data_IF_293329666058
#
_entry.id   IF_293329666058
#
_cell.length_a   1.000
_cell.length_b   1.000
_cell.length_c   1.000
_cell.angle_alpha   90.00
_cell.angle_beta   90.00
_cell.angle_gamma   90.00
#
_symmetry.space_group_name_H-M   'P 1'
#
loop_
_entity.id
_entity.type
_entity.pdbx_description
1 polymer ?
#
# COMPACT_ATOMS: atom_id res chain seq x y z
N UNK A 1 -36.55 -15.66 -50.13
CA UNK A 1 -36.08 -16.45 -49.13
C UNK A 1 -34.95 -15.90 -48.55
N UNK A 2 -34.59 -15.50 -47.13
CA UNK A 2 -32.92 -14.72 -47.41
C UNK A 2 -32.15 -15.94 -46.31
N UNK A 3 -31.49 -16.18 -47.38
CA UNK A 3 -30.62 -16.91 -46.57
C UNK A 3 -29.32 -16.44 -45.72
N UNK A 4 -29.78 -16.78 -44.17
CA UNK A 4 -29.00 -16.03 -43.36
C UNK A 4 -27.78 -16.82 -43.46
N UNK A 5 -26.64 -16.66 -43.31
CA UNK A 5 -25.80 -16.38 -43.65
C UNK A 5 -24.49 -16.64 -41.92
N UNK A 6 -25.02 -17.70 -41.38
CA UNK A 6 -24.34 -17.71 -40.28
C UNK A 6 -22.90 -18.31 -39.98
N UNK A 7 -22.11 -17.33 -40.32
CA UNK A 7 -20.40 -17.33 -40.08
C UNK A 7 -20.54 -17.68 -38.82
N UNK A 8 -20.27 -18.94 -37.92
CA UNK A 8 -19.80 -19.45 -36.57
C UNK A 8 -18.22 -18.77 -36.23
N UNK A 9 -17.93 -18.39 -35.28
CA UNK A 9 -16.71 -18.66 -35.16
C UNK A 9 -15.85 -19.55 -35.21
N UNK A 10 -14.57 -19.60 -36.38
CA UNK A 10 -14.09 -21.01 -35.93
C UNK A 10 -12.84 -21.26 -34.86
N UNK A 11 -13.05 -22.52 -34.84
CA UNK A 11 -12.18 -22.97 -33.51
C UNK A 11 -10.50 -22.60 -33.82
N UNK A 12 -9.98 -22.51 -34.78
CA UNK A 12 -8.91 -22.15 -35.17
C UNK A 12 -8.20 -20.14 -35.37
N UNK A 13 -9.78 -20.09 -35.19
CA UNK A 13 -9.82 -18.42 -34.93
C UNK A 13 -9.86 -18.19 -33.20
N UNK A 14 -10.06 -19.19 -32.35
CA UNK A 14 -10.02 -18.91 -31.03
C UNK A 14 -8.86 -19.60 -30.69
N UNK A 15 -8.23 -20.55 -31.06
CA UNK A 15 -6.99 -20.96 -30.51
C UNK A 15 -5.74 -19.80 -31.04
N UNK A 16 -5.62 -19.39 -31.89
CA UNK A 16 -5.13 -17.97 -32.07
C UNK A 16 -4.94 -16.72 -31.27
N UNK A 17 -6.58 -16.66 -30.81
CA UNK A 17 -6.55 -15.57 -29.62
C UNK A 17 -6.12 -15.52 -28.32
N UNK A 18 -6.45 -17.00 -27.60
CA UNK A 18 -5.90 -17.63 -26.57
C UNK A 18 -4.58 -17.91 -26.51
N UNK A 19 -4.10 -18.32 -27.83
CA UNK A 19 -2.51 -17.96 -27.61
C UNK A 19 -1.45 -16.74 -27.38
N UNK A 20 -2.44 -15.33 -27.70
CA UNK A 20 -1.82 -14.17 -27.82
C UNK A 20 -2.06 -13.63 -26.58
N UNK A 21 -3.55 -13.97 -26.07
CA UNK A 21 -3.87 -13.97 -24.85
C UNK A 21 -3.21 -14.35 -23.76
N UNK A 22 -2.75 -15.58 -23.83
CA UNK A 22 -1.66 -16.29 -22.79
C UNK A 22 0.05 -15.42 -22.55
N UNK A 23 0.38 -15.13 -23.61
CA UNK A 23 1.43 -14.91 -23.80
C UNK A 23 1.34 -12.85 -23.22
N UNK A 24 -0.05 -12.27 -23.24
CA UNK A 24 0.02 -11.58 -22.68
C UNK A 24 0.20 -10.99 -21.24
N UNK A 25 -0.63 -12.07 -20.37
CA UNK A 25 -1.33 -12.30 -19.69
C UNK A 25 0.19 -12.36 -18.52
N UNK A 26 1.04 -13.50 -19.41
CA UNK A 26 2.43 -14.01 -18.88
C UNK A 26 3.03 -13.14 -18.29
N UNK A 27 3.35 -11.73 -18.96
CA UNK A 27 3.79 -10.59 -18.74
C UNK A 27 3.13 -9.76 -17.45
N UNK A 28 2.07 -9.06 -17.91
CA UNK A 28 1.16 -8.44 -17.48
C UNK A 28 0.85 -8.61 -16.39
N UNK A 29 0.33 -10.44 -15.26
CA UNK A 29 0.23 -10.64 -14.17
C UNK A 29 1.38 -9.71 -13.57
N UNK A 30 2.85 -10.38 -13.73
CA UNK A 30 3.97 -9.98 -12.68
C UNK A 30 4.15 -8.95 -12.41
N UNK A 31 3.71 -8.03 -13.50
CA UNK A 31 3.99 -6.33 -13.68
C UNK A 31 2.97 -5.92 -12.60
N UNK A 32 1.84 -6.28 -12.86
CA UNK A 32 0.49 -5.59 -12.12
C UNK A 32 1.06 -5.68 -10.55
N UNK A 33 1.06 -7.38 -10.03
CA UNK A 33 1.35 -7.31 -8.69
C UNK A 33 2.75 -6.67 -7.81
N UNK A 34 3.91 -6.50 -8.85
CA UNK A 34 4.56 -5.62 -8.00
C UNK A 34 4.11 -4.24 -8.06
N UNK A 35 3.46 -3.62 -9.34
CA UNK A 35 2.88 -1.93 -9.12
C UNK A 35 1.78 -1.79 -8.14
N UNK A 36 0.86 -3.30 -7.84
CA UNK A 36 -0.08 -2.91 -6.80
C UNK A 36 0.61 -2.91 -5.27
N UNK A 37 1.74 -3.72 -5.14
CA UNK A 37 2.62 -3.46 -4.09
C UNK A 37 2.89 -2.25 -3.75
N UNK A 38 3.70 -1.56 -4.37
CA UNK A 38 4.26 -0.22 -4.83
C UNK A 38 3.19 0.90 -4.23
N UNK A 39 2.00 0.68 -5.05
CA UNK A 39 0.97 1.68 -4.73
C UNK A 39 0.33 1.44 -3.11
N UNK A 40 0.46 0.11 -2.57
CA UNK A 40 -0.13 0.25 -0.97
C UNK A 40 1.11 0.46 -0.27
N UNK A 41 2.41 0.56 -0.43
CA UNK A 41 3.61 1.27 0.37
C UNK A 41 3.21 2.47 0.12
N UNK A 42 3.05 3.30 -1.04
CA UNK A 42 2.83 4.78 -0.96
C UNK A 42 2.07 5.09 -0.40
N UNK A 43 0.58 4.26 0.00
CA UNK A 43 -0.70 4.54 0.57
C UNK A 43 -0.28 4.76 1.85
N UNK A 44 0.21 3.42 2.40
CA UNK A 44 0.75 3.65 3.85
C UNK A 44 1.71 4.31 4.42
N UNK A 45 2.33 5.00 3.49
CA UNK A 45 3.38 5.90 3.49
C UNK A 45 2.54 7.77 3.69
N UNK A 46 1.20 7.51 3.06
CA UNK A 46 0.74 9.00 2.79
C UNK A 46 -0.21 8.96 3.91
N UNK A 47 -0.48 7.47 4.10
CA UNK A 47 -1.08 7.51 5.88
C UNK A 47 -0.18 7.76 6.92
N UNK A 48 0.84 7.31 7.03
CA UNK A 48 1.45 7.68 8.46
C UNK A 48 1.91 9.36 8.26
N UNK A 49 2.18 9.79 7.12
CA UNK A 49 2.66 11.28 7.23
C UNK A 49 1.48 11.85 7.71
N UNK A 50 0.12 11.51 7.01
CA UNK A 50 -0.89 12.68 7.64
C UNK A 50 -1.37 12.17 8.73
N UNK A 51 -1.21 11.02 9.75
CA UNK A 51 -1.15 11.01 10.89
C UNK A 51 0.53 11.16 12.00
N UNK A 52 0.96 11.47 11.25
CA UNK A 52 2.17 12.53 12.03
C UNK A 52 1.91 13.68 12.11
N UNK A 53 1.00 14.53 11.02
CA UNK A 53 1.14 15.89 10.90
C UNK A 53 -0.26 15.80 11.98
N UNK A 54 -1.19 15.31 12.23
CA UNK A 54 -2.33 15.05 13.14
C UNK A 54 -1.46 15.08 14.52
N UNK A 55 -0.88 14.25 15.02
CA UNK A 55 -0.49 14.01 16.13
C UNK A 55 0.71 15.40 16.94
N UNK A 56 1.64 15.83 15.33
CA UNK A 56 2.11 17.06 15.89
C UNK A 56 1.39 17.96 16.04
N UNK A 57 0.48 18.37 15.08
CA UNK A 57 -0.67 20.00 15.46
C UNK A 57 -1.31 19.22 16.87
N UNK A 58 -1.65 18.13 17.51
CA UNK A 58 -2.09 17.88 18.57
C UNK A 58 -0.95 18.12 20.13
N UNK A 59 0.03 17.72 19.60
CA UNK A 59 1.29 18.08 20.57
C UNK A 59 1.80 19.51 20.52
N UNK A 60 1.33 20.37 19.50
CA UNK A 60 1.93 22.01 19.84
C UNK A 60 0.40 22.51 20.31
N UNK A 61 -0.66 22.13 20.14
CA UNK A 61 -1.73 22.73 20.56
C UNK A 61 -2.16 22.10 21.80
N UNK A 62 -1.34 20.98 22.47
CA UNK A 62 -1.57 20.35 23.99
C UNK A 62 -2.86 19.89 24.17
N UNK A 63 -3.30 19.17 22.87
CA UNK A 63 -4.20 18.85 23.35
C UNK A 63 -4.14 17.05 23.08
N UNK A 64 -4.01 16.46 24.92
CA UNK A 64 -3.87 15.33 25.18
C UNK A 64 -4.66 14.26 24.67
N UNK A 65 -5.69 14.28 24.34
CA UNK A 65 -6.48 13.10 23.63
C UNK A 65 -6.27 12.62 22.51
N UNK A 66 -5.24 13.71 21.77
CA UNK A 66 -5.02 13.32 20.10
C UNK A 66 -3.45 12.44 20.14
N UNK A 67 -2.92 12.46 20.97
CA UNK A 67 -1.50 12.55 20.93
C UNK A 67 -0.85 10.97 20.60
N UNK A 68 -1.82 9.99 20.14
CA UNK A 68 -1.40 9.03 19.64
C UNK A 68 -2.47 8.60 18.68
N UNK A 69 -1.99 7.97 17.35
CA UNK A 69 -2.74 7.53 16.28
C UNK A 69 -1.91 6.12 15.77
N UNK A 70 -2.78 5.09 15.54
CA UNK A 70 -2.35 3.91 14.40
C UNK A 70 -3.29 3.76 13.50
N UNK A 71 -2.14 3.31 12.28
CA UNK A 71 -2.25 3.23 10.93
C UNK A 71 -1.82 1.86 10.80
N UNK A 72 -3.30 1.23 10.12
CA UNK A 72 -3.05 -0.47 9.97
C UNK A 72 -2.14 -0.24 8.65
N UNK A 73 -1.39 -1.21 8.01
CA UNK A 73 -0.35 -1.10 6.90
C UNK A 73 -1.44 -2.16 5.95
N UNK A 74 -0.96 -1.77 4.61
CA UNK A 74 -2.22 -2.23 3.35
C UNK A 74 -1.13 -3.03 2.98
N UNK A 75 0.19 -2.90 2.76
CA UNK A 75 1.18 -3.87 1.95
C UNK A 75 0.92 -5.25 2.52
N UNK A 76 1.92 -6.01 1.54
CA UNK A 76 1.50 -7.38 1.43
C UNK A 76 3.05 -7.78 1.83
N UNK A 77 4.21 -7.49 1.37
CA UNK A 77 5.42 -7.98 1.26
C UNK A 77 6.36 -6.93 2.14
N UNK A 78 7.36 -7.80 2.82
CA UNK A 78 7.93 -7.17 3.87
C UNK A 78 9.16 -6.40 3.28
N UNK A 79 10.15 -5.79 3.46
CA UNK A 79 11.17 -4.69 2.57
C UNK A 79 10.74 -3.31 2.44
N UNK A 80 9.62 -3.09 2.54
CA UNK A 80 9.45 -1.51 2.72
C UNK A 80 10.13 -1.05 4.34
N UNK A 81 10.77 0.24 3.26
CA UNK A 81 12.06 1.00 4.46
C UNK A 81 11.39 2.38 5.10
N UNK A 82 12.10 2.53 6.27
CA UNK A 82 11.77 4.10 6.52
C UNK A 82 12.81 4.94 5.82
N UNK A 83 13.42 4.31 5.18
CA UNK A 83 14.16 5.79 3.59
C UNK A 83 13.00 6.55 2.87
N UNK A 84 11.68 5.81 3.03
CA UNK A 84 10.82 6.04 1.66
C UNK A 84 9.76 7.20 2.56
N UNK A 85 9.63 7.02 3.52
CA UNK A 85 8.86 7.82 4.58
C UNK A 85 9.55 9.06 4.97
N UNK A 86 10.57 9.41 4.93
CA UNK A 86 11.41 10.74 4.71
C UNK A 86 10.62 12.20 5.44
N UNK A 87 10.52 11.23 6.76
CA UNK A 87 9.92 12.51 7.85
C UNK A 87 10.80 12.66 8.95
N UNK A 88 11.52 13.75 9.66
CA UNK A 88 12.38 13.93 10.43
C UNK A 88 11.63 12.74 12.04
N UNK A 89 11.87 11.85 12.19
CA UNK A 89 10.96 10.82 13.01
C UNK A 89 12.32 9.91 13.52
N UNK A 90 11.90 9.85 15.00
CA UNK A 90 12.80 8.09 15.09
C UNK A 90 11.45 7.24 14.98
N UNK A 91 12.01 7.03 14.20
CA UNK A 91 10.99 5.34 13.49
C UNK A 91 11.97 4.45 13.84
N UNK A 92 11.24 3.25 14.85
CA UNK A 92 11.75 2.27 15.33
C UNK A 92 10.75 1.06 14.44
N UNK A 93 11.54 -0.06 14.67
CA UNK A 93 10.96 -1.26 13.62
C UNK A 93 11.07 -1.70 12.26
N UNK A 94 10.74 -2.40 11.92
CA UNK A 94 10.57 -2.66 10.29
C UNK A 94 8.37 -2.93 9.77
N UNK A 95 8.28 -2.17 8.89
CA UNK A 95 6.63 -2.33 8.53
C UNK A 95 6.91 -3.78 8.08
N UNK A 96 5.98 -4.81 8.36
CA UNK A 96 5.56 -6.28 8.40
C UNK A 96 4.63 -5.83 7.37
N UNK A 97 3.88 -7.24 6.61
CA UNK A 97 2.75 -7.67 5.94
C UNK A 97 1.19 -7.51 7.09
N UNK A 98 0.80 -6.70 6.98
CA UNK A 98 -0.39 -6.77 8.00
C UNK A 98 0.03 -6.21 9.52
N UNK A 99 1.26 -5.53 9.46
CA UNK A 99 1.39 -5.24 10.80
C UNK A 99 0.38 -3.29 10.85
N UNK A 100 0.66 -2.71 12.09
CA UNK A 100 0.80 -2.09 12.37
C UNK A 100 1.91 -0.55 12.18
N UNK A 101 1.63 0.76 12.15
CA UNK A 101 2.19 1.47 12.58
C UNK A 101 1.74 2.54 13.58
N UNK A 102 2.32 2.70 14.29
CA UNK A 102 1.84 4.14 15.73
C UNK A 102 2.88 4.70 15.99
N UNK A 103 2.38 5.81 16.01
CA UNK A 103 2.57 7.39 16.33
C UNK A 103 2.38 7.86 17.27
N UNK A 104 2.84 8.43 18.05
CA UNK A 104 2.63 8.54 19.44
C UNK A 104 4.20 10.48 19.40
N UNK A 105 2.97 11.27 20.17
CA UNK A 105 3.53 12.58 20.44
C UNK A 105 3.43 12.49 22.12
N UNK A 106 5.18 12.79 21.88
CA UNK A 106 5.33 12.87 24.27
C UNK A 106 5.41 14.30 24.51
N UNK A 107 4.25 14.58 25.01
CA UNK A 107 4.24 16.32 25.54
C UNK A 107 5.37 16.85 26.26
N UNK A 108 6.06 15.89 27.13
CA UNK A 108 7.33 16.45 28.15
C UNK A 108 8.12 16.45 27.04
N UNK A 109 8.70 16.18 26.43
CA UNK A 109 9.84 16.01 25.03
C UNK A 109 9.56 17.05 23.69
N UNK A 110 8.16 16.96 23.61
CA UNK A 110 7.77 17.31 22.20
C UNK A 110 8.55 17.10 20.87
N UNK A 111 8.83 15.63 21.13
CA UNK A 111 8.90 14.73 20.26
C UNK A 111 7.95 13.81 19.58
N UNK A 112 7.81 13.67 18.41
CA UNK A 112 6.78 12.57 17.80
C UNK A 112 8.19 11.44 17.37
N UNK A 113 7.44 10.24 17.60
CA UNK A 113 7.86 8.98 17.37
C UNK A 113 7.02 8.09 16.55
N UNK A 114 7.80 7.16 16.14
CA UNK A 114 6.75 6.17 15.08
C UNK A 114 7.59 4.41 15.27
N UNK A 115 7.19 3.66 15.75
CA UNK A 115 7.00 2.11 16.33
C UNK A 115 6.09 1.32 14.93
N UNK A 116 6.55 0.66 14.13
CA UNK A 116 6.51 -0.70 13.62
C UNK A 116 6.11 -1.95 13.99
N UNK A 117 5.04 -2.40 14.26
CA UNK A 117 4.65 -3.26 15.22
C UNK A 117 4.28 -4.82 14.11
N UNK A 118 4.55 -5.78 14.23
CA UNK A 118 4.08 -7.19 13.24
C UNK A 118 3.05 -7.40 13.36
N UNK A 119 2.14 -7.61 12.72
CA UNK A 119 1.27 -8.58 13.12
C UNK A 119 0.98 -9.39 13.93
N UNK A 120 -0.17 -9.70 14.79
CA UNK A 120 -0.18 -11.04 16.14
C UNK A 120 -0.39 -12.26 15.70
#
# INVERSE_FOLDING_TARGET
MKKMNNKGFTLMEMLIVVAIIAVLVAIAIPVMTTQLENAREATDAANIRSAYAEVSVALLTGDSSNLSKTVTLKQKVDGWGNSEITLPVVASGNPEAGGTCDIVGNPDTGVVSITFVAAP
#
